data_IF_970757438311
#
_entry.id   IF_970757438311
#
_cell.length_a   1.000
_cell.length_b   1.000
_cell.length_c   1.000
_cell.angle_alpha   90.00
_cell.angle_beta   90.00
_cell.angle_gamma   90.00
#
_symmetry.space_group_name_H-M   'P 1'
#
loop_
_entity.id
_entity.type
_entity.pdbx_description
1 polymer ?
#
# COMPACT_ATOMS: atom_id res chain seq x y z
N UNK A 1 13.39 -30.85 -41.14
CA UNK A 1 12.33 -30.20 -41.90
C UNK A 1 11.38 -29.22 -40.85
N UNK A 2 11.63 -28.01 -41.64
CA UNK A 2 10.69 -26.79 -41.31
C UNK A 2 9.21 -26.97 -41.82
N UNK A 3 8.02 -27.27 -41.12
CA UNK A 3 6.83 -27.54 -41.77
C UNK A 3 6.77 -26.40 -42.63
N UNK A 4 6.45 -26.55 -43.82
CA UNK A 4 5.24 -25.63 -44.89
C UNK A 4 4.59 -24.52 -43.93
N UNK A 5 4.04 -24.85 -42.88
CA UNK A 5 3.33 -23.19 -42.13
C UNK A 5 4.33 -22.63 -41.72
N UNK A 6 5.77 -22.92 -41.11
CA UNK A 6 6.57 -22.18 -40.91
C UNK A 6 7.37 -21.67 -41.55
N UNK A 7 7.67 -22.06 -43.00
CA UNK A 7 8.13 -21.11 -44.32
C UNK A 7 7.06 -20.21 -44.76
N UNK A 8 5.87 -20.51 -44.79
CA UNK A 8 4.74 -19.59 -45.18
C UNK A 8 4.29 -18.73 -43.99
N UNK A 9 4.53 -18.41 -42.98
CA UNK A 9 4.56 -17.79 -41.89
C UNK A 9 5.28 -16.81 -41.93
N UNK A 10 6.68 -17.36 -42.13
CA UNK A 10 8.02 -16.21 -42.08
C UNK A 10 8.10 -15.31 -43.43
N UNK A 11 7.35 -15.97 -44.85
CA UNK A 11 7.04 -15.61 -45.62
C UNK A 11 5.63 -14.08 -45.64
N UNK A 12 4.58 -14.58 -44.86
CA UNK A 12 3.72 -13.86 -44.65
C UNK A 12 3.98 -12.65 -43.66
N UNK A 13 5.54 -13.12 -42.96
CA UNK A 13 5.66 -11.53 -42.39
C UNK A 13 6.62 -10.94 -42.74
N UNK A 14 7.42 -10.80 -43.82
CA UNK A 14 7.91 -10.18 -44.58
C UNK A 14 7.32 -9.08 -44.72
N UNK A 15 5.64 -9.61 -45.59
CA UNK A 15 5.43 -8.91 -46.16
C UNK A 15 4.32 -7.49 -44.87
N UNK A 16 4.55 -7.54 -43.79
CA UNK A 16 4.43 -6.86 -42.77
C UNK A 16 4.85 -5.60 -42.89
N UNK A 17 4.14 -4.10 -42.77
CA UNK A 17 5.04 -2.91 -42.72
C UNK A 17 5.92 -3.13 -41.58
N UNK A 18 6.83 -2.71 -41.93
CA UNK A 18 7.45 -2.59 -40.32
C UNK A 18 7.17 -1.71 -38.98
N UNK A 19 6.70 -0.61 -39.34
CA UNK A 19 5.80 -0.05 -38.74
C UNK A 19 4.38 -1.03 -38.40
N UNK A 20 4.39 -1.86 -38.77
CA UNK A 20 2.97 -2.59 -37.71
C UNK A 20 3.30 -3.26 -36.56
N UNK A 21 4.53 -4.13 -37.34
CA UNK A 21 5.67 -5.25 -36.49
C UNK A 21 6.02 -3.99 -34.96
N UNK A 22 6.54 -3.33 -35.11
CA UNK A 22 6.93 -2.41 -34.28
C UNK A 22 5.65 -1.92 -33.20
N UNK A 23 4.61 -1.72 -33.80
CA UNK A 23 3.28 -1.26 -32.98
C UNK A 23 3.26 -2.49 -32.43
N UNK A 24 2.72 -3.83 -33.08
CA UNK A 24 2.58 -4.90 -32.48
C UNK A 24 3.47 -5.36 -31.30
N UNK A 25 4.64 -5.77 -31.30
CA UNK A 25 5.72 -5.64 -30.26
C UNK A 25 5.34 -4.47 -29.06
N UNK A 26 4.99 -3.24 -29.18
CA UNK A 26 4.96 -1.88 -28.60
C UNK A 26 3.84 -2.55 -27.23
N UNK A 27 2.44 -3.35 -28.22
CA UNK A 27 1.46 -3.28 -27.17
C UNK A 27 1.54 -4.92 -26.75
N UNK A 28 2.39 -5.66 -26.96
CA UNK A 28 2.80 -6.79 -26.13
C UNK A 28 3.86 -6.54 -25.12
N UNK A 29 4.66 -5.87 -25.25
CA UNK A 29 5.42 -5.42 -24.31
C UNK A 29 4.84 -4.71 -22.75
N UNK A 30 3.68 -3.65 -23.71
CA UNK A 30 3.20 -2.68 -22.37
C UNK A 30 2.00 -4.29 -22.04
N UNK A 31 1.35 -4.79 -22.32
CA UNK A 31 0.95 -5.97 -21.82
C UNK A 31 1.42 -6.90 -20.39
N UNK A 32 3.03 -6.81 -20.89
CA UNK A 32 3.57 -7.96 -20.16
C UNK A 32 3.75 -6.45 -18.90
N UNK A 33 4.29 -5.29 -19.07
CA UNK A 33 4.57 -4.49 -18.33
C UNK A 33 3.40 -4.33 -17.41
N UNK A 34 1.96 -4.34 -17.78
CA UNK A 34 1.03 -3.67 -16.94
C UNK A 34 0.66 -5.52 -16.32
N UNK A 35 0.86 -6.49 -16.63
CA UNK A 35 0.92 -8.18 -15.90
C UNK A 35 1.98 -7.91 -14.82
N UNK A 36 3.19 -7.20 -15.16
CA UNK A 36 4.04 -7.39 -14.05
C UNK A 36 3.57 -6.41 -12.62
N UNK A 37 3.03 -5.23 -13.13
CA UNK A 37 2.90 -4.26 -12.43
C UNK A 37 2.10 -4.42 -11.36
N UNK A 38 0.28 -5.34 -11.84
CA UNK A 38 -0.52 -5.56 -10.85
C UNK A 38 0.20 -6.42 -10.09
N UNK A 39 1.01 -7.19 -10.10
CA UNK A 39 1.45 -8.41 -9.52
C UNK A 39 2.98 -8.19 -8.38
N UNK A 40 3.18 -6.89 -9.24
CA UNK A 40 3.86 -5.79 -8.32
C UNK A 40 3.22 -5.30 -7.00
N UNK A 41 2.43 -4.56 -7.39
CA UNK A 41 0.77 -3.62 -6.94
C UNK A 41 0.44 -4.86 -5.55
N UNK A 42 -0.24 -5.96 -5.91
CA UNK A 42 -0.92 -6.78 -5.34
C UNK A 42 0.22 -6.80 -3.91
N UNK A 43 2.03 -7.26 -4.15
CA UNK A 43 3.11 -7.17 -3.56
C UNK A 43 2.67 -5.95 -2.24
N UNK A 44 3.45 -4.83 -3.39
CA UNK A 44 3.01 -3.52 -1.82
C UNK A 44 1.80 -3.19 -1.37
N UNK A 45 0.97 -3.67 -1.95
CA UNK A 45 -0.34 -3.73 -0.76
C UNK A 45 -0.03 -4.23 0.48
N UNK A 46 0.42 -5.24 0.54
CA UNK A 46 0.49 -6.22 1.77
C UNK A 46 1.31 -4.93 2.93
N UNK A 47 1.78 -4.32 2.39
CA UNK A 47 3.06 -3.34 3.54
C UNK A 47 2.33 -2.42 3.04
N UNK A 48 1.10 -1.60 2.14
CA UNK A 48 0.30 -0.74 2.56
C UNK A 48 -0.10 0.28 4.07
N UNK A 49 -0.29 -0.56 5.12
CA UNK A 49 -0.78 0.02 6.25
C UNK A 49 0.94 0.57 7.00
N UNK A 50 1.57 0.35 7.03
CA UNK A 50 3.21 0.34 7.22
C UNK A 50 3.86 2.04 6.09
N UNK A 51 3.17 2.00 5.31
CA UNK A 51 3.60 3.15 4.18
C UNK A 51 2.91 4.86 4.62
N UNK A 52 3.66 5.93 4.82
CA UNK A 52 3.02 6.93 5.25
C UNK A 52 2.72 7.48 4.09
N UNK A 53 3.54 7.45 2.84
CA UNK A 53 3.15 8.06 1.72
C UNK A 53 2.49 7.18 0.84
N UNK A 54 1.36 7.57 -0.05
CA UNK A 54 1.04 6.52 -1.01
C UNK A 54 0.81 7.27 -2.05
N UNK A 55 1.78 8.22 -2.25
CA UNK A 55 1.61 8.87 -4.44
C UNK A 55 3.49 8.29 -4.74
N UNK A 56 3.24 7.58 -5.72
CA UNK A 56 3.58 6.59 -6.34
C UNK A 56 4.52 7.79 -7.07
N UNK A 57 3.34 8.90 -8.00
CA UNK A 57 4.27 9.93 -8.53
C UNK A 57 3.18 10.67 -8.21
N UNK A 58 4.29 12.01 -7.58
CA UNK A 58 3.43 13.67 -7.19
C UNK A 58 4.05 14.72 -8.26
N UNK A 59 3.47 14.92 -9.66
CA UNK A 59 4.29 16.06 -10.16
C UNK A 59 2.95 17.08 -10.12
N UNK A 60 3.59 18.05 -9.61
CA UNK A 60 3.10 19.77 -10.09
C UNK A 60 4.01 20.64 -10.75
N UNK A 61 2.86 21.36 -11.68
CA UNK A 61 3.34 22.14 -12.43
C UNK A 61 2.80 23.98 -12.42
N UNK A 62 3.97 24.84 -11.78
CA UNK A 62 3.12 26.03 -12.04
C UNK A 62 3.06 26.71 -13.05
N UNK A 63 1.62 27.23 -13.78
CA UNK A 63 1.79 28.08 -15.09
C UNK A 63 1.59 29.56 -14.50
N UNK A 64 2.45 30.12 -14.76
CA UNK A 64 2.24 32.13 -14.28
C UNK A 64 1.72 32.35 -15.73
N UNK A 65 0.22 33.56 -15.27
CA UNK A 65 -0.43 34.06 -15.81
C UNK A 65 0.11 36.23 -15.86
N UNK A 66 0.72 35.87 -14.61
CA UNK A 66 1.10 37.39 -14.30
C UNK A 66 2.21 37.21 -12.84
N UNK A 67 2.48 37.90 -12.56
CA UNK A 67 3.45 38.09 -10.96
C UNK A 67 3.03 37.50 -10.08
N UNK A 68 1.34 37.32 -10.02
CA UNK A 68 1.45 36.74 -8.74
C UNK A 68 0.10 35.79 -8.78
N UNK A 69 -0.21 35.78 -10.32
CA UNK A 69 -1.15 34.54 -10.72
C UNK A 69 -0.72 33.49 -11.48
N UNK A 70 -1.53 32.59 -11.31
CA UNK A 70 -1.67 31.64 -12.30
C UNK A 70 -2.36 30.12 -12.12
N UNK A 71 -1.98 29.04 -12.80
CA UNK A 71 -2.81 27.97 -12.59
C UNK A 71 -1.61 26.84 -11.98
N UNK A 72 -1.77 26.44 -11.44
CA UNK A 72 -0.90 24.64 -10.42
C UNK A 72 -1.70 23.56 -11.53
N UNK A 73 -0.95 22.85 -12.12
CA UNK A 73 -1.62 21.42 -12.45
C UNK A 73 -0.81 20.38 -11.66
N UNK A 74 -1.50 19.67 -11.13
CA UNK A 74 -1.01 18.42 -10.63
C UNK A 74 -1.78 17.03 -11.39
N UNK A 75 -0.58 16.19 -10.97
CA UNK A 75 -0.86 15.02 -11.72
C UNK A 75 -0.32 13.94 -10.81
N UNK A 76 -1.16 13.17 -10.23
CA UNK A 76 -0.39 12.17 -9.28
C UNK A 76 -1.24 11.00 -9.46
N UNK A 77 -0.17 9.64 -9.04
CA UNK A 77 -0.45 8.21 -9.57
C UNK A 77 -0.56 8.23 -8.11
N UNK A 78 -1.74 7.55 -6.95
CA UNK A 78 -1.65 7.26 -6.19
C UNK A 78 -2.10 5.54 -5.61
N UNK A 79 -1.50 4.71 -4.65
CA UNK A 79 -1.80 3.57 -4.27
C UNK A 79 -2.37 3.40 -3.10
N UNK A 80 -3.55 2.94 -2.95
CA UNK A 80 -4.37 3.20 -1.65
C UNK A 80 -4.24 1.41 -0.64
N UNK A 81 -5.05 1.61 0.63
CA UNK A 81 -5.14 0.52 1.28
C UNK A 81 -6.53 -0.25 1.10
N UNK A 82 -7.22 0.51 -0.07
CA UNK A 82 -8.33 -0.04 -0.14
C UNK A 82 -8.27 -1.39 -1.03
N UNK A 83 -7.32 -1.45 -1.48
CA UNK A 83 -6.98 -2.68 -2.89
C UNK A 83 -5.99 -2.14 -3.74
N UNK A 84 -5.62 -3.53 -4.38
CA UNK A 84 -4.04 -3.32 -5.14
C UNK A 84 -4.58 -2.51 -6.54
N UNK A 85 -5.45 -1.39 -6.59
CA UNK A 85 -5.76 -0.68 -7.39
C UNK A 85 -5.02 0.96 -7.54
N UNK A 86 -4.72 1.08 -8.56
CA UNK A 86 -4.31 2.80 -8.75
C UNK A 86 -4.92 3.69 -9.03
N UNK A 87 -4.93 4.99 -8.47
CA UNK A 87 -5.91 6.13 -8.28
C UNK A 87 -4.83 7.41 -9.17
N UNK A 88 -5.69 7.67 -10.09
CA UNK A 88 -5.47 8.70 -10.48
C UNK A 88 -5.85 10.08 -10.10
N UNK A 89 -5.46 11.16 -10.11
CA UNK A 89 -5.57 12.63 -9.48
C UNK A 89 -5.05 13.51 -10.32
N UNK A 90 -5.84 14.01 -10.83
CA UNK A 90 -5.71 15.47 -11.98
C UNK A 90 -6.28 16.43 -11.50
N UNK A 91 -5.87 17.53 -10.95
CA UNK A 91 -6.11 18.46 -10.43
C UNK A 91 -5.52 20.26 -11.08
N UNK A 92 -6.01 20.52 -11.59
CA UNK A 92 -5.90 22.17 -11.82
C UNK A 92 -6.58 23.22 -10.95
N UNK A 93 -5.83 24.04 -10.59
CA UNK A 93 -6.28 25.09 -9.57
C UNK A 93 -5.81 26.48 -10.16
N UNK A 94 -6.44 27.60 -9.72
CA UNK A 94 -6.16 28.75 -10.16
C UNK A 94 -5.38 29.07 -8.85
N UNK A 95 -4.45 29.84 -8.74
CA UNK A 95 -3.42 30.48 -7.94
C UNK A 95 -3.10 32.01 -7.87
N UNK A 96 -3.59 32.86 -7.29
CA UNK A 96 -3.37 34.25 -7.27
C UNK A 96 -4.21 34.93 -5.64
N UNK A 97 -3.91 36.23 -6.11
CA UNK A 97 -4.45 37.04 -4.88
C UNK A 97 -6.47 36.75 -4.09
N UNK A 98 -7.18 36.48 -5.39
CA UNK A 98 -8.11 36.12 -5.37
C UNK A 98 -8.05 34.52 -4.97
N UNK A 99 -8.52 34.11 -3.85
CA UNK A 99 -8.44 32.49 -3.36
C UNK A 99 -8.88 31.69 -5.06
N UNK A 100 -8.87 30.40 -4.91
CA UNK A 100 -8.98 29.67 -6.62
C UNK A 100 -10.06 29.67 -6.96
N UNK A 101 -10.62 30.35 -7.60
CA UNK A 101 -11.57 30.51 -8.52
C UNK A 101 -12.66 29.16 -9.36
N UNK A 102 -11.83 28.73 -9.46
CA UNK A 102 -12.01 27.19 -10.23
C UNK A 102 -11.26 26.42 -9.86
N UNK A 103 -11.51 25.23 -9.54
CA UNK A 103 -10.50 23.98 -9.31
C UNK A 103 -11.48 22.99 -10.65
N UNK A 104 -10.49 22.22 -11.00
CA UNK A 104 -11.05 21.27 -11.79
C UNK A 104 -10.47 19.86 -11.19
N UNK A 105 -11.05 19.05 -11.27
CA UNK A 105 -10.65 17.63 -10.34
C UNK A 105 -11.28 15.94 -11.05
N UNK A 106 -10.08 14.89 -11.62
CA UNK A 106 -10.25 14.10 -12.06
C UNK A 106 -9.63 13.32 -11.60
N UNK A 107 -10.19 12.64 -10.71
CA UNK A 107 -9.99 11.67 -9.66
C UNK A 107 -10.98 10.02 -10.29
N UNK A 108 -10.15 8.88 -10.65
CA UNK A 108 -10.34 7.91 -10.87
C UNK A 108 -9.43 6.73 -10.59
N UNK A 109 -10.42 5.44 -10.01
CA UNK A 109 -9.35 4.41 -10.87
C UNK A 109 -8.99 4.23 -12.41
N UNK A 110 -7.63 3.85 -12.20
CA UNK A 110 -6.98 3.24 -13.42
C UNK A 110 -6.12 2.37 -13.36
N UNK A 111 -6.46 1.61 -14.68
CA UNK A 111 -5.87 0.32 -15.11
C UNK A 111 -3.92 0.54 -15.42
N UNK A 112 -3.51 -0.58 -14.76
CA UNK A 112 -2.06 -0.69 -14.78
C UNK A 112 -1.90 -0.06 -16.39
N UNK A 113 -2.37 -1.01 -17.23
CA UNK A 113 -2.30 -0.54 -18.67
C UNK A 113 -2.57 0.96 -18.84
N UNK A 114 -3.23 1.58 -18.62
CA UNK A 114 -3.48 3.02 -18.81
C UNK A 114 -2.40 3.88 -18.01
N UNK A 115 -2.24 3.63 -16.85
CA UNK A 115 -1.35 4.16 -15.94
C UNK A 115 0.02 4.08 -16.58
N UNK A 116 0.61 2.82 -17.01
CA UNK A 116 1.68 2.98 -17.76
C UNK A 116 1.58 3.48 -19.13
N UNK A 117 0.60 4.06 -20.11
CA UNK A 117 0.71 4.29 -21.45
C UNK A 117 0.67 6.21 -20.76
N UNK A 118 0.28 6.52 -19.51
CA UNK A 118 0.17 8.13 -19.00
C UNK A 118 1.22 8.34 -18.71
N UNK A 119 1.98 7.74 -17.43
CA UNK A 119 3.21 7.85 -16.55
C UNK A 119 4.72 7.17 -17.07
N UNK A 120 4.63 6.00 -18.03
CA UNK A 120 5.64 4.97 -18.28
C UNK A 120 5.66 4.03 -17.03
N UNK A 121 6.23 3.11 -17.61
CA UNK A 121 6.18 1.90 -16.47
C UNK A 121 8.12 1.76 -15.48
N UNK A 122 8.56 2.30 -16.15
CA UNK A 122 10.02 3.10 -15.75
C UNK A 122 9.61 3.79 -14.80
N UNK A 123 9.28 4.91 -15.12
CA UNK A 123 8.53 6.01 -13.80
C UNK A 123 7.85 5.80 -12.55
N UNK A 124 6.68 4.73 -12.73
CA UNK A 124 6.32 4.06 -11.81
C UNK A 124 7.15 3.05 -11.05
N UNK A 125 7.42 1.99 -11.38
CA UNK A 125 9.02 1.69 -10.93
C UNK A 125 9.42 2.32 -9.99
N UNK A 126 10.04 3.54 -10.23
CA UNK A 126 10.77 4.18 -9.69
C UNK A 126 9.99 4.75 -8.52
N UNK A 127 8.93 5.50 -8.88
CA UNK A 127 8.61 6.01 -7.48
C UNK A 127 8.06 5.01 -6.41
N UNK A 128 7.50 3.77 -6.85
CA UNK A 128 7.35 2.91 -5.92
C UNK A 128 8.12 2.29 -5.14
N UNK A 129 9.98 2.20 -6.00
CA UNK A 129 10.84 2.24 -5.41
C UNK A 129 11.07 3.00 -3.91
N UNK A 130 11.41 4.83 -4.80
CA UNK A 130 10.96 5.85 -3.72
C UNK A 130 10.43 5.48 -2.56
N UNK A 131 8.95 4.99 -2.79
CA UNK A 131 7.99 4.83 -1.74
C UNK A 131 8.42 4.31 -0.69
N UNK A 132 8.90 2.66 -1.03
CA UNK A 132 9.19 1.58 -0.06
C UNK A 132 10.79 1.90 0.58
N UNK A 133 11.83 3.04 0.45
CA UNK A 133 12.71 3.32 0.95
C UNK A 133 12.72 3.99 1.93
N UNK A 134 11.16 4.75 1.97
CA UNK A 134 10.81 5.38 3.21
C UNK A 134 10.62 4.93 4.32
N UNK A 135 10.72 3.66 4.25
CA UNK A 135 9.54 2.80 5.05
C UNK A 135 10.85 2.43 6.65
N UNK A 136 9.63 2.87 7.70
CA UNK A 136 10.48 2.08 8.68
C UNK A 136 10.81 0.85 8.81
N UNK A 137 11.90 0.25 9.22
CA UNK A 137 12.40 -1.46 9.91
C UNK A 137 11.59 -1.99 10.77
N UNK A 138 10.29 -2.55 9.05
CA UNK A 138 9.56 -3.34 9.61
C UNK A 138 10.14 -4.70 10.63
N UNK A 139 10.97 -5.28 10.63
CA UNK A 139 11.46 -6.10 11.95
C UNK A 139 11.33 -5.73 13.11
N UNK A 140 11.67 -4.54 13.46
CA UNK A 140 11.95 -3.35 14.66
C UNK A 140 10.74 -3.40 14.76
N UNK A 141 9.44 -2.60 14.20
CA UNK A 141 8.13 -2.38 14.57
C UNK A 141 7.11 -3.89 15.58
N UNK A 142 7.66 -4.73 14.09
CA UNK A 142 7.45 -6.28 14.48
C UNK A 142 7.59 -6.98 16.08
N UNK A 143 9.46 -6.84 16.37
CA UNK A 143 9.93 -7.12 17.94
C UNK A 143 9.41 -6.42 18.68
N UNK A 144 8.90 -5.14 18.40
CA UNK A 144 8.19 -4.29 19.69
C UNK A 144 6.44 -4.35 19.94
N UNK A 145 5.99 -4.85 18.99
CA UNK A 145 4.68 -5.23 18.96
C UNK A 145 4.24 -6.50 19.42
N UNK A 146 5.62 -7.52 19.15
CA UNK A 146 5.18 -8.97 19.82
C UNK A 146 5.96 -8.77 21.40
N UNK A 147 6.69 -7.61 21.75
CA UNK A 147 6.94 -7.09 22.85
C UNK A 147 5.86 -6.86 24.38
N UNK A 148 5.03 -6.22 23.06
CA UNK A 148 3.85 -5.31 23.98
C UNK A 148 2.53 -6.35 24.16
N UNK A 149 2.48 -7.53 23.42
CA UNK A 149 1.82 -8.84 22.98
C UNK A 149 2.07 -9.40 24.11
N UNK A 150 3.79 -9.20 24.28
CA UNK A 150 3.84 -10.71 26.06
C UNK A 150 3.57 -9.79 27.29
N UNK A 151 3.80 -8.62 27.20
CA UNK A 151 3.35 -7.47 28.29
C UNK A 151 2.08 -7.60 28.98
N UNK A 152 1.48 -7.61 28.09
CA UNK A 152 -0.51 -7.28 27.94
C UNK A 152 -0.59 -8.74 28.88
N UNK A 153 -0.40 -9.60 27.46
CA UNK A 153 -0.22 -11.36 28.09
C UNK A 153 -0.17 -11.38 29.77
N UNK A 154 1.43 -11.42 29.94
CA UNK A 154 1.72 -11.32 31.29
C UNK A 154 0.64 -10.21 32.53
N UNK A 155 0.11 -9.21 31.93
CA UNK A 155 -0.72 -8.43 32.86
C UNK A 155 -2.11 -9.46 32.85
N UNK A 156 -2.73 -9.78 31.91
CA UNK A 156 -3.91 -10.59 31.95
C UNK A 156 -3.88 -12.22 32.84
N UNK A 157 -2.59 -12.48 32.66
CA UNK A 157 -2.35 -13.76 33.70
C UNK A 157 -2.38 -13.35 35.30
N UNK A 158 -1.46 -11.72 35.16
CA UNK A 158 -2.02 -11.81 36.87
C UNK A 158 -3.22 -11.47 37.37
N UNK A 159 -3.59 -10.55 36.29
CA UNK A 159 -4.88 -10.23 36.87
C UNK A 159 -6.56 -11.61 36.77
N UNK A 160 -5.96 -12.50 36.28
CA UNK A 160 -6.76 -13.85 36.02
C UNK A 160 -6.33 -14.52 37.56
N UNK A 161 -5.41 -14.62 37.73
CA UNK A 161 -4.55 -15.12 38.84
C UNK A 161 -5.12 -14.77 40.34
N UNK A 162 -5.05 -13.34 40.36
CA UNK A 162 -5.89 -12.18 41.64
C UNK A 162 -6.93 -12.71 41.81
N UNK A 163 -7.80 -12.62 40.13
CA UNK A 163 -9.15 -13.06 40.43
C UNK A 163 -9.69 -14.32 40.86
N UNK A 164 -8.71 -15.40 40.38
CA UNK A 164 -8.78 -16.58 41.23
C UNK A 164 -8.07 -16.63 42.48
N UNK A 165 -7.52 -15.55 43.39
CA UNK A 165 -7.32 -15.77 44.47
C UNK A 165 -8.07 -14.77 45.55
N UNK A 166 -8.74 -14.16 44.54
CA UNK A 166 -10.06 -12.73 45.80
C UNK A 166 -10.75 -13.66 46.69
N UNK A 167 -11.42 -15.14 45.29
CA UNK A 167 -12.53 -15.88 46.36
C UNK A 167 -11.95 -16.95 47.04
N UNK A 168 -10.34 -17.16 47.36
CA UNK A 168 -9.72 -18.06 47.98
C UNK A 168 -9.13 -17.07 49.49
N UNK A 169 -9.03 -15.82 49.22
CA UNK A 169 -8.92 -14.85 50.65
C UNK A 169 -9.95 -14.56 51.44
N UNK A 170 -11.00 -14.77 50.77
CA UNK A 170 -12.89 -14.84 51.24
C UNK A 170 -12.90 -15.61 52.21
N UNK A 171 -12.55 -17.33 52.10
CA UNK A 171 -12.55 -17.72 52.84
C UNK A 171 -12.08 -17.66 54.40
N UNK A 172 -12.91 -16.73 54.76
CA UNK A 172 -12.77 -17.45 56.15
C UNK A 172 -12.44 -18.59 57.04
N UNK A 173 -11.29 -18.85 58.15
CA UNK A 173 -11.24 -19.80 58.58
C UNK A 173 -12.75 -20.36 58.60
N UNK A 174 -12.79 -21.40 58.43
CA UNK A 174 -13.98 -22.48 58.64
C UNK A 174 -14.55 -22.42 60.28
N UNK A 175 -15.42 -22.51 60.53
CA UNK A 175 -15.74 -22.65 62.09
C UNK A 175 -15.15 -23.60 63.18
N UNK A 176 -14.60 -25.08 62.39
CA UNK A 176 -14.25 -25.88 62.49
C UNK A 176 -12.55 -25.54 62.70
N UNK A 177 -12.15 -24.74 61.58
CA UNK A 177 -10.39 -24.04 62.19
C UNK A 177 -10.54 -22.94 63.08
N UNK A 178 -11.55 -22.04 63.07
CA UNK A 178 -11.47 -21.09 64.68
C UNK A 178 -11.76 -22.00 65.69
N UNK A 179 -11.87 -23.16 66.24
CA UNK A 179 -11.90 -24.53 67.01
C UNK A 179 -10.98 -24.67 67.52
N UNK A 180 -10.33 -25.31 66.63
CA UNK A 180 -9.20 -26.14 66.72
C UNK A 180 -7.57 -24.79 66.96
N UNK A 181 -7.96 -23.58 66.55
CA UNK A 181 -6.84 -22.34 67.07
C UNK A 181 -7.04 -22.21 68.90
N UNK A 182 -8.78 -22.25 68.92
CA UNK A 182 -8.76 -21.81 70.17
C UNK A 182 -8.70 -22.90 71.36
N UNK A 183 -8.48 -23.81 70.78
CA UNK A 183 -8.29 -25.11 72.09
C UNK A 183 -6.72 -25.43 72.20
N UNK A 184 -5.79 -24.38 71.08
CA UNK A 184 -4.42 -24.56 71.55
C UNK A 184 -3.83 -26.15 71.37
N UNK A 185 -3.92 -26.96 70.79
CA UNK A 185 -3.61 -28.04 70.70
C UNK A 185 -3.21 -28.20 68.86
N UNK A 186 -1.22 -28.47 68.95
CA UNK A 186 -0.47 -28.32 67.30
C UNK A 186 -1.42 -29.42 66.60
#
# INVERSE_FOLDING_TARGET
MASSLVELNALLDSFVPLSKKVSMAEIEVREKEADALEKILARVWMVMPFLHDCHIINRRKLVPTGDNSGFAISNRLAFFDDGPHLFRSFVVEQWGTDSPAFEINDNRGISCNEAIQTYGFDVICAGLAEMLKCQCNVDVEYSNLQTRIKNIDSLLQVLEYRAELEPLLGKRITPEGERLLAEGKP
#
